data_IF_454629710229
#
_entry.id   IF_454629710229
#
_cell.length_a   1.000
_cell.length_b   1.000
_cell.length_c   1.000
_cell.angle_alpha   90.00
_cell.angle_beta   90.00
_cell.angle_gamma   90.00
#
_symmetry.space_group_name_H-M   'P 1'
#
loop_
_entity.id
_entity.type
_entity.pdbx_description
1 polymer ?
#
# COMPACT_ATOMS: atom_id res chain seq x y z
N UNK A 1 30.83 -1.93 22.54
CA UNK A 1 30.19 -1.11 20.99
C UNK A 1 31.37 0.45 21.43
N UNK A 2 31.49 0.68 21.16
CA UNK A 2 32.64 1.87 20.80
C UNK A 2 31.82 3.36 19.69
N UNK A 3 32.44 4.12 20.40
CA UNK A 3 31.47 5.77 20.28
C UNK A 3 32.20 6.68 19.16
N UNK A 4 31.46 6.84 17.90
CA UNK A 4 31.88 8.20 17.31
C UNK A 4 32.10 9.16 18.43
N UNK A 5 33.35 9.97 18.90
CA UNK A 5 33.55 11.51 19.00
C UNK A 5 32.88 11.82 20.28
N UNK A 6 34.33 12.21 21.17
CA UNK A 6 34.22 12.36 22.68
C UNK A 6 33.08 13.35 23.29
N UNK A 7 31.83 13.31 22.72
CA UNK A 7 30.60 14.21 23.15
C UNK A 7 30.45 13.37 24.80
N UNK A 8 30.05 13.97 25.74
CA UNK A 8 29.22 13.81 27.44
C UNK A 8 28.29 12.71 26.72
N UNK A 9 27.87 11.79 27.69
CA UNK A 9 26.71 10.84 27.78
C UNK A 9 25.75 11.16 27.35
N UNK A 10 25.18 12.86 28.56
CA UNK A 10 24.38 13.60 28.34
C UNK A 10 23.64 14.49 27.30
N UNK A 11 24.85 15.09 26.40
CA UNK A 11 24.78 15.52 25.37
C UNK A 11 23.81 14.46 24.59
N UNK A 12 24.50 13.45 24.09
CA UNK A 12 23.89 11.91 23.28
C UNK A 12 22.52 11.79 23.56
N UNK A 13 22.44 11.75 25.17
CA UNK A 13 21.08 11.49 25.38
C UNK A 13 19.72 12.56 24.86
N UNK A 14 20.68 14.11 25.39
CA UNK A 14 19.23 14.79 25.11
C UNK A 14 19.54 15.45 23.43
N UNK A 15 20.11 14.69 22.96
CA UNK A 15 20.45 14.60 21.46
C UNK A 15 19.26 13.55 20.96
N UNK A 16 18.80 12.38 21.85
CA UNK A 16 18.44 11.85 20.51
C UNK A 16 17.01 11.96 21.49
N UNK A 17 16.66 12.25 22.88
CA UNK A 17 15.74 13.19 23.22
C UNK A 17 14.85 14.02 22.26
N UNK A 18 15.64 15.11 21.73
CA UNK A 18 15.06 16.03 21.46
C UNK A 18 14.98 15.67 19.45
N UNK A 19 16.07 14.24 18.66
CA UNK A 19 15.10 13.94 17.58
C UNK A 19 14.17 12.98 18.17
N UNK A 20 13.60 12.15 18.50
CA UNK A 20 12.46 11.12 19.27
C UNK A 20 11.56 12.54 19.30
N UNK A 21 11.50 13.62 20.05
CA UNK A 21 10.58 14.99 20.26
C UNK A 21 10.05 15.52 18.90
N UNK A 22 11.41 15.50 17.78
CA UNK A 22 10.73 16.48 16.86
C UNK A 22 9.98 15.71 15.98
N UNK A 23 10.61 14.09 15.70
CA UNK A 23 9.86 12.60 15.28
C UNK A 23 8.42 12.17 15.40
N UNK A 24 8.29 12.93 16.36
CA UNK A 24 7.33 12.51 17.09
C UNK A 24 5.84 13.81 16.49
N UNK A 25 6.70 15.05 16.72
CA UNK A 25 5.74 15.87 16.11
C UNK A 25 5.37 16.51 14.64
N UNK A 26 6.81 16.07 13.90
CA UNK A 26 6.29 15.98 13.03
C UNK A 26 5.24 14.71 12.42
N UNK A 27 5.22 13.03 13.15
CA UNK A 27 4.40 12.37 12.65
C UNK A 27 2.93 13.03 12.66
N UNK A 28 2.58 13.75 14.46
CA UNK A 28 1.57 14.41 14.43
C UNK A 28 0.64 15.28 13.40
N UNK A 29 1.99 16.00 13.03
CA UNK A 29 1.87 17.03 12.46
C UNK A 29 0.91 16.18 10.52
N UNK A 30 1.82 15.32 10.11
CA UNK A 30 1.77 14.34 8.83
C UNK A 30 0.48 14.03 9.17
N UNK A 31 -0.33 13.10 10.20
CA UNK A 31 -1.82 12.58 10.80
C UNK A 31 -2.79 13.80 10.52
N UNK A 32 -2.16 14.76 11.37
CA UNK A 32 -3.22 15.92 11.33
C UNK A 32 -3.32 16.39 9.51
N UNK A 33 -2.69 16.50 8.86
CA UNK A 33 -2.60 16.84 7.49
C UNK A 33 -3.37 15.65 6.43
N UNK A 34 -2.82 14.68 6.72
CA UNK A 34 -3.56 13.48 6.06
C UNK A 34 -5.26 13.51 6.39
N UNK A 35 -5.34 13.77 7.77
CA UNK A 35 -6.85 13.29 8.47
C UNK A 35 -7.76 14.76 7.81
N UNK A 36 -7.01 15.95 7.66
CA UNK A 36 -7.27 17.34 6.85
C UNK A 36 -7.71 16.98 5.41
N UNK A 37 -6.76 16.27 4.86
CA UNK A 37 -6.98 15.75 3.45
C UNK A 37 -8.17 14.98 3.00
N UNK A 38 -8.31 14.43 4.23
CA UNK A 38 -9.50 13.06 4.02
C UNK A 38 -9.10 12.10 3.99
N UNK A 39 -8.10 11.33 4.90
CA UNK A 39 -7.69 10.40 4.98
C UNK A 39 -8.05 9.58 6.26
N UNK A 40 -8.99 9.61 6.47
CA UNK A 40 -9.73 8.78 7.95
C UNK A 40 -10.14 7.17 7.12
N UNK A 41 -10.12 6.81 8.52
CA UNK A 41 -10.55 5.39 8.77
C UNK A 41 -11.92 5.09 8.15
N UNK A 42 -12.87 5.61 8.26
CA UNK A 42 -14.34 5.90 8.01
C UNK A 42 -14.60 5.55 6.64
N UNK A 43 -13.35 6.63 6.14
CA UNK A 43 -13.64 7.07 4.40
C UNK A 43 -12.43 5.85 3.94
N UNK A 44 -11.64 5.51 4.26
CA UNK A 44 -11.19 4.49 3.82
C UNK A 44 -11.60 2.91 3.74
N UNK A 45 -12.61 2.85 4.95
CA UNK A 45 -13.65 1.74 5.16
C UNK A 45 -15.16 1.79 4.09
N UNK A 46 -15.32 3.36 3.83
CA UNK A 46 -16.53 3.17 2.83
C UNK A 46 -15.87 3.10 1.43
N UNK A 47 -14.90 3.64 0.75
CA UNK A 47 -13.91 3.05 0.01
C UNK A 47 -14.04 2.05 -0.50
N UNK A 48 -13.05 0.78 0.82
CA UNK A 48 -13.13 -0.32 0.41
C UNK A 48 -14.80 -1.21 -0.06
N UNK A 49 -15.70 -0.76 1.11
CA UNK A 49 -16.60 -1.49 0.53
C UNK A 49 -17.28 -0.89 -0.82
N UNK A 50 -16.89 0.19 -1.36
CA UNK A 50 -17.48 0.11 -2.49
C UNK A 50 -16.57 -0.18 -3.53
N UNK A 51 -15.14 -0.46 -3.31
CA UNK A 51 -14.24 -1.70 -4.65
C UNK A 51 -15.34 -2.67 -4.27
N UNK A 52 -15.21 -3.57 -3.12
CA UNK A 52 -15.80 -4.64 -2.50
C UNK A 52 -16.97 -5.07 -4.01
N UNK A 53 -18.06 -3.92 -3.46
CA UNK A 53 -19.26 -3.63 -4.19
C UNK A 53 -19.35 -3.79 -5.53
N UNK A 54 -17.97 -2.90 -6.22
CA UNK A 54 -17.87 -2.90 -7.88
C UNK A 54 -17.40 -4.30 -8.25
N UNK A 55 -16.51 -5.15 -7.52
CA UNK A 55 -16.10 -6.55 -7.41
C UNK A 55 -17.24 -7.59 -7.55
N UNK A 56 -17.74 -7.00 -6.63
CA UNK A 56 -18.96 -7.80 -7.32
C UNK A 56 -20.35 -7.60 -8.33
N UNK A 57 -20.23 -6.66 -9.12
CA UNK A 57 -20.99 -5.98 -9.86
C UNK A 57 -19.98 -7.16 -10.98
N UNK A 58 -18.81 -6.98 -11.63
CA UNK A 58 -18.19 -7.17 -12.41
C UNK A 58 -18.30 -8.91 -12.48
N UNK A 59 -18.54 -9.48 -11.26
CA UNK A 59 -18.37 -11.10 -11.45
C UNK A 59 -19.69 -11.18 -11.72
N UNK A 60 -20.70 -10.76 -11.63
CA UNK A 60 -22.38 -10.99 -12.11
C UNK A 60 -22.13 -10.64 -13.84
N UNK A 61 -21.54 -9.22 -14.15
CA UNK A 61 -21.49 -8.90 -15.56
C UNK A 61 -20.79 -9.89 -16.68
N UNK A 62 -19.49 -10.15 -16.09
CA UNK A 62 -18.48 -10.61 -16.83
C UNK A 62 -17.92 -12.55 -16.55
N UNK A 63 -17.68 -13.31 -17.54
CA UNK A 63 -17.66 -14.67 -17.65
C UNK A 63 -15.98 -15.07 -16.94
N UNK A 64 -15.44 -13.55 -16.75
CA UNK A 64 -14.42 -13.88 -16.02
C UNK A 64 -14.22 -13.33 -14.89
N UNK A 65 -15.47 -13.07 -14.18
CA UNK A 65 -15.58 -12.31 -13.19
C UNK A 65 -14.85 -12.09 -12.25
N UNK A 66 -15.34 -14.17 -11.46
CA UNK A 66 -14.89 -14.70 -10.75
C UNK A 66 -13.02 -14.78 -10.53
N UNK A 67 -12.38 -14.68 -11.12
CA UNK A 67 -10.66 -14.48 -12.41
C UNK A 67 -10.44 -13.10 -11.50
N UNK A 68 -11.45 -12.36 -11.46
CA UNK A 68 -10.75 -10.77 -11.09
C UNK A 68 -11.00 -10.32 -9.90
N UNK A 69 -9.54 -9.59 -9.32
CA UNK A 69 -9.39 -9.15 -8.25
C UNK A 69 -9.38 -7.43 -8.35
N UNK A 70 -10.14 -7.22 -7.40
CA UNK A 70 -9.49 -5.25 -7.07
C UNK A 70 -8.34 -5.23 -6.49
N UNK A 71 -7.43 -4.31 -6.72
CA UNK A 71 -5.72 -4.00 -6.52
C UNK A 71 -6.05 -2.92 -6.46
N UNK A 72 -4.52 -2.52 -5.36
CA UNK A 72 -4.20 -0.82 -5.82
C UNK A 72 -4.83 -0.20 -4.41
N UNK A 73 -4.42 1.31 -4.94
CA UNK A 73 -4.72 1.94 -4.18
C UNK A 73 -6.45 2.31 -3.72
N UNK A 74 -6.98 2.36 -4.83
CA UNK A 74 -8.61 2.21 -4.65
C UNK A 74 -9.33 1.15 -3.70
N UNK A 75 -8.80 0.10 -3.77
CA UNK A 75 -8.83 -1.61 -3.10
C UNK A 75 -8.77 -1.18 -1.74
N UNK A 76 -7.57 -0.59 -1.38
CA UNK A 76 -7.07 -0.46 0.11
C UNK A 76 -7.33 1.07 0.60
N UNK A 77 -8.32 1.64 -0.02
CA UNK A 77 -8.44 2.78 1.28
C UNK A 77 -7.62 4.00 0.81
N UNK A 78 -7.03 3.77 -0.22
CA UNK A 78 -5.82 4.96 0.00
C UNK A 78 -6.26 6.11 -1.57
N UNK A 79 -7.07 5.56 -2.38
CA UNK A 79 -7.02 6.09 -3.35
C UNK A 79 -7.89 7.63 -2.96
N UNK A 80 -8.14 8.98 -3.77
CA UNK A 80 -8.75 9.69 -3.75
C UNK A 80 -8.41 10.01 -1.97
N UNK A 81 -7.79 11.42 -1.30
CA UNK A 81 -7.93 12.21 -0.22
C UNK A 81 -8.97 12.99 -1.32
N UNK A 82 -10.25 12.79 -0.49
CA UNK A 82 -11.53 13.30 -0.59
C UNK A 82 -11.69 14.55 -0.62
N UNK A 83 -10.45 15.15 -1.08
CA UNK A 83 -11.18 17.21 -1.16
C UNK A 83 -11.85 17.11 -1.54
N UNK A 84 -12.58 16.64 -2.35
CA UNK A 84 -14.14 17.18 -2.76
C UNK A 84 -15.06 15.82 -2.94
N UNK A 85 -16.09 16.16 -2.09
CA UNK A 85 -17.20 15.50 -1.38
C UNK A 85 -18.22 15.28 -2.94
N UNK A 86 -17.29 15.21 -3.98
CA UNK A 86 -18.38 14.49 -4.88
C UNK A 86 -17.59 13.12 -5.17
N UNK A 87 -16.62 12.32 -4.68
CA UNK A 87 -16.62 10.98 -4.82
C UNK A 87 -15.53 10.95 -6.18
N UNK A 88 -15.07 11.83 -6.96
CA UNK A 88 -14.40 11.68 -7.90
C UNK A 88 -13.02 11.56 -7.98
N UNK A 89 -12.90 10.18 -8.65
CA UNK A 89 -11.42 9.53 -8.63
C UNK A 89 -10.65 10.94 -9.55
N UNK A 90 -9.15 11.17 -8.92
CA UNK A 90 -8.58 11.90 -9.13
C UNK A 90 -8.03 11.58 -10.81
N UNK A 91 -8.50 12.36 -11.94
CA UNK A 91 -7.76 12.61 -13.22
C UNK A 91 -7.07 11.47 -13.66
N UNK A 92 -6.31 10.92 -12.97
CA UNK A 92 -4.90 10.34 -12.81
C UNK A 92 -4.74 9.51 -12.07
N UNK A 93 -5.81 8.73 -11.11
CA UNK A 93 -5.69 7.73 -10.63
C UNK A 93 -6.48 6.60 -11.38
N UNK A 94 -5.95 5.35 -11.26
CA UNK A 94 -6.42 4.24 -12.19
C UNK A 94 -7.04 3.26 -10.80
N UNK A 95 -8.13 2.68 -11.70
CA UNK A 95 -8.22 1.07 -10.47
C UNK A 95 -7.55 0.02 -11.08
N UNK A 96 -7.02 -0.68 -10.55
CA UNK A 96 -6.13 -1.35 -11.01
C UNK A 96 -7.36 -3.36 -10.36
N UNK A 97 -6.76 -3.78 -11.45
CA UNK A 97 -7.73 -5.25 -11.41
C UNK A 97 -6.39 -6.32 -11.82
N UNK A 98 -6.56 -7.15 -11.14
CA UNK A 98 -5.28 -8.66 -10.79
C UNK A 98 -6.54 -9.83 -11.59
N UNK A 99 -6.12 -10.33 -12.55
CA UNK A 99 -6.78 -11.27 -13.21
C UNK A 99 -5.92 -12.50 -12.80
N UNK A 100 -6.66 -13.77 -12.07
CA UNK A 100 -5.98 -15.10 -11.16
C UNK A 100 -6.18 -16.05 -12.21
N UNK A 101 -5.64 -16.67 -12.69
CA UNK A 101 -5.68 -17.57 -14.15
C UNK A 101 -5.62 -19.14 -12.97
N UNK A 102 -6.72 -19.80 -12.41
CA UNK A 102 -6.77 -21.21 -12.13
C UNK A 102 -5.14 -21.81 -12.89
N UNK A 103 -4.76 -22.54 -11.92
CA UNK A 103 -3.57 -23.51 -12.47
C UNK A 103 -1.93 -22.64 -12.37
N UNK A 104 -1.96 -21.29 -12.61
CA UNK A 104 -0.86 -20.86 -13.08
C UNK A 104 -0.52 -20.08 -11.74
N UNK A 105 0.80 -20.43 -11.42
CA UNK A 105 1.30 -20.50 -10.20
C UNK A 105 2.78 -19.32 -10.57
N UNK A 106 3.05 -17.82 -10.42
CA UNK A 106 3.55 -16.96 -10.92
C UNK A 106 4.76 -16.82 -9.47
N UNK A 107 5.91 -16.54 -9.70
CA UNK A 107 6.95 -16.19 -8.60
C UNK A 107 7.38 -14.58 -9.04
N UNK A 108 7.39 -13.77 -7.75
CA UNK A 108 7.95 -12.42 -8.03
C UNK A 108 9.69 -12.63 -7.73
N UNK A 109 10.24 -12.14 -9.00
CA UNK A 109 11.98 -11.79 -8.61
C UNK A 109 12.30 -11.27 -7.65
N UNK A 110 13.40 -12.19 -6.59
CA UNK A 110 13.75 -11.73 -5.27
C UNK A 110 13.14 -12.19 -4.59
N UNK A 111 11.41 -13.20 -4.48
CA UNK A 111 10.11 -12.82 -3.44
C UNK A 111 10.64 -14.70 -2.84
N UNK A 112 11.33 -15.31 -3.74
CA UNK A 112 11.85 -16.57 -3.02
C UNK A 112 13.45 -16.66 -3.05
N UNK A 113 13.87 -17.44 -1.94
CA UNK A 113 15.22 -18.10 -1.55
C UNK A 113 16.04 -18.64 -2.69
N UNK A 114 15.50 -18.98 -3.21
CA UNK A 114 15.73 -20.15 -3.97
C UNK A 114 14.64 -21.06 -5.45
N UNK A 115 15.64 -21.94 -5.90
CA UNK A 115 14.60 -22.48 -6.64
C UNK A 115 14.52 -24.00 -6.71
N UNK A 116 14.29 -24.09 -5.96
CA UNK A 116 13.70 -25.47 -5.35
C UNK A 116 12.25 -25.51 -5.47
N UNK A 117 11.83 -27.09 -5.48
CA UNK A 117 10.36 -27.53 -5.60
C UNK A 117 9.74 -26.89 -6.48
N UNK A 118 8.13 -26.27 -6.05
CA UNK A 118 7.74 -25.18 -7.02
C UNK A 118 7.71 -23.98 -8.06
N UNK A 119 9.66 -23.61 -7.16
CA UNK A 119 10.24 -22.66 -7.37
C UNK A 119 11.03 -22.82 -8.89
N UNK A 120 11.09 -24.59 -9.50
CA UNK A 120 12.31 -24.82 -10.36
C UNK A 120 11.72 -24.37 -11.85
N UNK A 121 10.41 -24.33 -11.97
CA UNK A 121 10.10 -24.37 -13.46
C UNK A 121 9.10 -23.09 -13.19
N UNK A 122 8.62 -22.36 -12.78
CA UNK A 122 7.74 -20.89 -11.80
C UNK A 122 8.26 -20.06 -13.19
N UNK A 123 6.94 -19.59 -13.51
CA UNK A 123 6.81 -17.87 -14.29
C UNK A 123 7.59 -17.19 -12.99
N UNK A 124 8.48 -16.25 -13.81
CA UNK A 124 9.00 -15.08 -12.41
C UNK A 124 8.89 -13.94 -13.60
N UNK A 125 7.93 -13.46 -12.45
CA UNK A 125 7.10 -12.18 -12.82
C UNK A 125 8.37 -11.13 -12.20
N UNK A 126 9.01 -9.54 -12.83
CA UNK A 126 9.96 -8.69 -12.41
C UNK A 126 8.96 -7.99 -12.05
N UNK A 127 8.69 -7.34 -11.15
CA UNK A 127 8.56 -5.97 -10.26
C UNK A 127 9.07 -4.69 -10.88
N UNK A 128 8.35 -4.18 -11.62
CA UNK A 128 8.50 -2.88 -12.25
C UNK A 128 7.78 -1.59 -11.62
N UNK A 129 7.86 -0.76 -10.77
CA UNK A 129 7.01 0.52 -10.14
C UNK A 129 5.73 -0.35 -9.53
N UNK A 130 5.63 -1.52 -9.11
CA UNK A 130 4.67 -2.19 -8.23
C UNK A 130 4.00 -2.67 -9.48
N UNK A 131 4.17 -2.48 -10.43
CA UNK A 131 3.73 -4.09 -11.45
C UNK A 131 3.87 -5.00 -11.71
N UNK A 132 3.74 -5.91 -12.14
CA UNK A 132 4.58 -7.23 -12.25
C UNK A 132 4.02 -8.08 -14.07
#
# INVERSE_FOLDING_TARGET
AERPGGQPLTAWIRASIDDSQQDRRLSEELHRLLSDAGFTEQRAECQQRLADWLQQVVRVLTLEGDRRQMTGSYAEGWANSLVQVNGRTAADSDIDWTVLVAGQEFHLEGGCKGRSGSCRNATWLQVTEGHA
#
